data_IF_420794458631
#
_entry.id   IF_420794458631
#
_cell.length_a   1.000
_cell.length_b   1.000
_cell.length_c   1.000
_cell.angle_alpha   90.00
_cell.angle_beta   90.00
_cell.angle_gamma   90.00
#
_symmetry.space_group_name_H-M   'P 1'
#
loop_
_entity.id
_entity.type
_entity.pdbx_description
1 polymer ?
#
# COMPACT_ATOMS: atom_id res chain seq x y z
N UNK A 1 -25.95 49.19 34.90
CA UNK A 1 -26.15 49.16 33.60
C UNK A 1 -26.18 47.74 33.12
N UNK A 2 -27.52 46.96 33.45
CA UNK A 2 -27.62 45.52 32.49
C UNK A 2 -28.03 45.56 30.98
N UNK A 3 -27.61 45.18 30.52
CA UNK A 3 -28.05 44.54 29.11
C UNK A 3 -28.38 43.28 29.05
N UNK A 4 -28.84 42.69 29.16
CA UNK A 4 -30.20 41.02 28.79
C UNK A 4 -29.76 41.39 27.17
N UNK A 5 -29.76 40.28 25.99
CA UNK A 5 -30.23 39.17 26.44
C UNK A 5 -30.04 38.22 25.26
N UNK A 6 -29.54 36.82 24.91
CA UNK A 6 -29.82 35.65 24.36
C UNK A 6 -29.82 35.72 22.76
N UNK A 7 -28.78 34.77 21.88
CA UNK A 7 -29.37 33.89 21.34
C UNK A 7 -28.41 32.80 20.66
N UNK A 8 -28.12 31.86 20.86
CA UNK A 8 -28.00 30.81 19.16
C UNK A 8 -26.93 30.34 19.36
N UNK A 9 -26.43 28.90 19.56
CA UNK A 9 -26.26 28.07 18.67
C UNK A 9 -24.93 28.23 17.84
N UNK A 10 -23.84 26.98 18.51
CA UNK A 10 -23.56 25.71 18.14
C UNK A 10 -22.83 25.99 16.57
N UNK A 11 -21.54 26.12 16.23
CA UNK A 11 -21.01 26.31 15.04
C UNK A 11 -19.44 25.61 15.57
N UNK A 12 -19.69 23.98 16.13
CA UNK A 12 -18.68 22.46 15.88
C UNK A 12 -18.53 22.99 14.89
N UNK A 13 -16.97 23.51 14.06
CA UNK A 13 -16.46 23.33 12.72
C UNK A 13 -16.27 21.61 12.68
N UNK A 14 -17.05 21.04 12.27
CA UNK A 14 -17.23 20.06 11.55
C UNK A 14 -16.06 20.30 10.29
N UNK A 15 -15.04 20.04 10.34
CA UNK A 15 -13.94 19.82 9.33
C UNK A 15 -14.37 17.85 9.47
N UNK A 16 -15.42 17.59 8.82
CA UNK A 16 -15.51 16.36 8.01
C UNK A 16 -14.51 16.48 6.54
N UNK A 17 -13.45 16.43 6.66
CA UNK A 17 -12.27 15.83 5.63
C UNK A 17 -12.60 14.60 5.31
N UNK A 18 -12.99 14.06 4.59
CA UNK A 18 -12.86 12.39 3.95
C UNK A 18 -12.03 11.71 4.07
N UNK A 19 -11.95 11.40 5.17
CA UNK A 19 -11.07 10.50 5.39
C UNK A 19 -11.39 8.75 5.12
N UNK A 20 -11.03 8.35 3.91
CA UNK A 20 -11.61 6.98 3.62
C UNK A 20 -10.67 5.89 4.80
N UNK A 21 -11.72 5.81 5.92
CA UNK A 21 -11.29 4.89 6.53
C UNK A 21 -10.87 3.39 5.90
N UNK A 22 -10.10 2.84 5.46
CA UNK A 22 -9.72 1.61 5.29
C UNK A 22 -9.41 1.10 7.00
N UNK A 23 -10.26 0.21 6.95
CA UNK A 23 -10.55 -0.63 8.30
C UNK A 23 -9.14 -2.03 7.82
N UNK A 24 -8.36 -2.13 9.75
CA UNK A 24 -7.35 -3.45 9.08
C UNK A 24 -7.53 -3.88 9.28
N UNK A 25 -7.27 -5.00 8.13
CA UNK A 25 -7.70 -6.88 8.45
C UNK A 25 -7.63 -7.44 9.34
N UNK A 26 -6.57 -7.54 10.11
CA UNK A 26 -6.73 -8.24 10.82
C UNK A 26 -7.07 -7.80 13.04
N UNK A 27 -7.32 -6.51 13.11
CA UNK A 27 -7.79 -5.97 13.99
C UNK A 27 -9.03 -5.35 14.05
N UNK A 28 -9.35 -4.97 12.71
CA UNK A 28 -10.68 -4.24 12.80
C UNK A 28 -10.74 -2.58 13.33
N UNK A 29 -9.03 -2.23 12.98
CA UNK A 29 -9.03 -0.88 13.97
C UNK A 29 -9.29 0.45 12.28
N UNK A 30 -9.70 1.07 12.71
CA UNK A 30 -10.43 2.04 11.11
C UNK A 30 -9.65 3.37 10.70
N UNK A 31 -8.51 3.22 12.39
CA UNK A 31 -7.73 4.64 11.74
C UNK A 31 -5.91 4.17 11.42
N UNK A 32 -6.51 3.56 9.62
CA UNK A 32 -5.37 2.72 9.41
C UNK A 32 -5.09 4.15 7.84
N UNK A 33 -3.23 4.12 7.85
CA UNK A 33 -2.94 4.93 6.71
C UNK A 33 -2.43 4.78 5.97
N UNK A 34 -2.29 4.82 4.39
CA UNK A 34 -1.68 4.45 3.22
C UNK A 34 -0.03 4.35 3.59
N UNK A 35 0.81 3.80 3.52
CA UNK A 35 2.49 3.76 3.59
C UNK A 35 2.84 3.26 3.12
N UNK A 36 4.50 2.87 3.21
CA UNK A 36 5.03 2.26 1.72
C UNK A 36 6.06 0.92 2.50
N UNK A 37 6.23 0.06 2.39
CA UNK A 37 7.17 -1.16 2.77
C UNK A 37 8.07 -1.77 1.53
N UNK A 38 9.24 -1.74 2.27
CA UNK A 38 10.59 -2.59 1.89
C UNK A 38 10.35 -4.19 1.63
N UNK A 39 10.36 -5.10 1.26
CA UNK A 39 10.42 -6.56 1.24
C UNK A 39 11.15 -7.45 0.48
N UNK A 40 11.23 -8.32 1.15
CA UNK A 40 12.04 -9.28 0.44
C UNK A 40 11.28 -10.17 -0.57
N UNK A 41 11.20 -10.45 -1.86
CA UNK A 41 10.31 -11.44 -2.71
C UNK A 41 11.28 -12.54 -3.57
N UNK A 42 11.27 -13.65 -3.20
CA UNK A 42 11.83 -14.89 -3.63
C UNK A 42 11.12 -15.18 -5.57
N UNK A 43 11.58 -14.66 -6.20
CA UNK A 43 10.99 -14.89 -7.45
C UNK A 43 10.18 -16.69 -7.10
N UNK A 44 9.19 -16.65 -8.28
CA UNK A 44 8.47 -18.18 -8.54
C UNK A 44 9.70 -19.33 -9.00
N UNK A 45 11.19 -19.37 -9.55
CA UNK A 45 11.61 -20.11 -9.95
C UNK A 45 12.64 -20.67 -8.91
N UNK A 46 12.38 -19.86 -7.50
CA UNK A 46 13.30 -20.04 -6.38
C UNK A 46 14.79 -19.38 -6.71
N UNK A 47 15.22 -18.90 -7.70
CA UNK A 47 16.72 -18.63 -7.76
C UNK A 47 17.14 -17.23 -7.79
N UNK A 48 16.37 -16.02 -7.70
CA UNK A 48 16.92 -15.63 -7.30
C UNK A 48 15.71 -14.54 -5.56
N UNK A 49 16.14 -13.86 -5.01
CA UNK A 49 15.40 -12.92 -4.47
C UNK A 49 15.79 -11.85 -4.07
N UNK A 50 14.33 -11.40 -4.71
CA UNK A 50 14.79 -9.37 -4.80
C UNK A 50 14.58 -8.82 -3.64
N UNK A 51 15.30 -7.57 -3.32
CA UNK A 51 15.17 -6.70 -2.00
C UNK A 51 13.51 -5.73 -2.64
N UNK A 52 12.65 -5.63 -2.99
CA UNK A 52 11.44 -4.09 -3.62
C UNK A 52 11.39 -3.07 -2.57
N UNK A 53 11.55 -2.44 -3.06
CA UNK A 53 11.64 -1.00 -2.43
C UNK A 53 10.29 -0.29 -2.48
N UNK A 54 9.70 0.59 -1.72
CA UNK A 54 8.08 1.40 -1.89
C UNK A 54 7.25 0.35 -2.18
N UNK A 55 7.06 -0.71 -1.77
CA UNK A 55 5.43 -1.65 -2.16
C UNK A 55 4.45 -0.69 -1.07
N UNK A 56 2.97 -0.34 -1.80
CA UNK A 56 2.21 0.41 -0.85
C UNK A 56 1.92 -0.41 -0.05
N UNK A 57 1.63 -0.04 1.43
CA UNK A 57 1.24 -0.91 2.18
C UNK A 57 0.19 0.20 3.18
N UNK A 58 -0.51 -0.60 4.26
CA UNK A 58 -1.24 -0.09 5.38
C UNK A 58 -0.39 -0.10 6.72
N UNK A 59 -0.26 1.21 7.00
CA UNK A 59 0.04 1.64 8.11
C UNK A 59 -1.26 1.81 9.43
N UNK A 60 -1.27 0.31 10.00
CA UNK A 60 -2.11 0.13 11.51
C UNK A 60 -1.44 0.40 12.97
N UNK A 61 -1.80 1.81 13.62
CA UNK A 61 -1.20 2.14 14.92
C UNK A 61 -1.32 0.80 15.62
N UNK A 62 -1.96 -0.07 15.86
CA UNK A 62 -2.15 -1.33 16.57
C UNK A 62 -1.10 -2.68 16.09
N UNK A 63 -1.17 -2.94 14.61
CA UNK A 63 -0.56 -3.76 14.34
C UNK A 63 0.62 -3.81 13.51
N UNK A 64 1.10 -2.49 12.79
CA UNK A 64 2.16 -1.92 12.61
C UNK A 64 1.94 -2.09 10.74
N UNK A 65 3.03 -1.37 9.80
CA UNK A 65 3.07 -1.71 8.48
C UNK A 65 2.83 -3.30 7.95
N UNK A 66 1.99 -3.02 7.53
CA UNK A 66 2.18 -4.18 6.38
C UNK A 66 1.32 -4.42 4.56
N UNK A 67 1.93 -5.26 4.28
CA UNK A 67 1.46 -5.38 3.01
C UNK A 67 -0.28 -5.94 2.64
N UNK A 68 -1.21 -5.65 2.56
CA UNK A 68 -2.47 -5.66 2.09
C UNK A 68 -2.14 -7.30 1.17
N UNK A 69 -3.40 -8.26 1.52
CA UNK A 69 -3.46 -9.34 0.99
C UNK A 69 -3.73 -9.25 -0.77
N UNK A 70 -4.73 -8.30 -1.49
CA UNK A 70 -4.38 -7.79 -2.74
C UNK A 70 -3.04 -7.20 -3.17
N UNK A 71 -2.74 -6.19 -2.33
CA UNK A 71 -1.18 -6.12 -3.02
C UNK A 71 -0.35 -7.04 -3.10
N UNK A 72 -0.14 -7.93 -1.73
CA UNK A 72 0.83 -9.16 -1.99
C UNK A 72 0.40 -9.82 -3.41
N UNK A 73 -0.91 -10.16 -3.53
CA UNK A 73 -1.13 -10.83 -4.76
C UNK A 73 -0.95 -10.13 -6.35
N UNK A 74 -1.22 -8.61 -6.18
CA UNK A 74 -0.82 -7.67 -6.82
C UNK A 74 0.68 -7.88 -7.48
N UNK A 75 1.91 -7.75 -6.29
CA UNK A 75 3.38 -8.04 -6.50
C UNK A 75 3.72 -9.36 -7.19
N UNK A 76 2.75 -10.25 -6.76
CA UNK A 76 3.51 -11.86 -7.60
C UNK A 76 2.93 -11.60 -8.72
N UNK A 77 1.53 -11.48 -9.10
CA UNK A 77 1.20 -11.13 -10.55
C UNK A 77 2.25 -10.58 -11.52
N UNK A 78 2.71 -9.21 -11.18
CA UNK A 78 3.54 -8.61 -12.15
C UNK A 78 4.90 -9.16 -11.49
N UNK A 79 5.41 -9.65 -10.92
CA UNK A 79 6.98 -10.47 -11.03
C UNK A 79 6.63 -11.55 -11.62
N UNK A 80 5.59 -12.31 -12.32
CA UNK A 80 5.46 -13.63 -13.17
C UNK A 80 5.33 -13.27 -14.65
N UNK A 81 5.04 -12.16 -14.59
CA UNK A 81 5.15 -11.73 -16.24
C UNK A 81 6.30 -10.54 -16.28
N UNK A 82 6.70 -9.71 -15.51
CA UNK A 82 7.51 -9.12 -15.46
C UNK A 82 9.20 -9.67 -15.78
N UNK A 83 9.79 -9.11 -17.22
CA UNK A 83 11.33 -9.67 -17.62
C UNK A 83 12.49 -9.08 -16.81
N UNK A 84 12.76 -9.12 -15.84
CA UNK A 84 13.87 -8.68 -15.04
C UNK A 84 14.88 -9.49 -14.89
N UNK A 85 15.27 -10.05 -15.97
CA UNK A 85 16.79 -10.61 -16.41
C UNK A 85 17.92 -9.67 -16.33
N UNK A 86 17.81 -8.55 -16.55
CA UNK A 86 18.69 -7.08 -16.31
C UNK A 86 18.80 -6.38 -15.63
N UNK A 87 17.48 -6.74 -14.37
CA UNK A 87 17.72 -5.35 -13.17
C UNK A 87 18.53 -6.29 -11.77
N UNK A 88 19.04 -5.05 -10.98
CA UNK A 88 19.34 -5.83 -9.90
C UNK A 88 18.63 -6.41 -9.16
N UNK A 89 19.52 -7.30 -7.86
CA UNK A 89 18.17 -7.50 -6.63
C UNK A 89 17.70 -6.78 -6.11
N UNK A 90 18.54 -5.14 -5.61
CA UNK A 90 17.44 -4.26 -5.14
C UNK A 90 16.21 -3.30 -6.51
N UNK A 91 15.04 -3.36 -6.43
CA UNK A 91 14.27 -2.39 -7.45
C UNK A 91 13.52 -2.11 -6.92
N UNK A 92 12.28 -0.87 -7.17
CA UNK A 92 11.09 -0.45 -6.51
C UNK A 92 10.07 -1.02 -7.22
N UNK A 93 9.08 -1.09 -6.16
CA UNK A 93 7.61 -1.99 -6.78
C UNK A 93 7.39 -1.02 -8.01
N UNK A 94 7.48 0.18 -8.48
CA UNK A 94 7.44 0.98 -9.67
C UNK A 94 8.40 0.66 -11.01
N UNK A 95 9.09 0.06 -10.68
CA UNK A 95 10.36 -0.53 -11.42
C UNK A 95 9.75 -1.68 -12.19
N UNK A 96 9.10 -2.40 -11.30
CA UNK A 96 8.51 -3.84 -11.90
C UNK A 96 7.09 -3.34 -12.89
N UNK A 97 6.74 -2.88 -12.31
CA UNK A 97 5.13 -2.06 -12.95
C UNK A 97 5.28 -1.66 -14.40
N UNK A 98 6.61 -0.95 -14.86
CA UNK A 98 7.11 -0.51 -15.86
C UNK A 98 8.14 -1.26 -16.47
N UNK A 99 8.43 -2.60 -15.73
CA UNK A 99 9.14 -3.68 -16.89
C UNK A 99 9.02 -3.92 -18.36
N UNK A 100 9.40 -4.39 -19.08
CA UNK A 100 9.52 -5.25 -19.96
C UNK A 100 8.24 -6.61 -20.03
N UNK A 101 7.39 -7.32 -20.42
CA UNK A 101 6.50 -8.34 -19.39
C UNK A 101 7.23 -9.39 -20.93
N UNK A 102 7.33 -10.53 -20.13
CA UNK A 102 7.27 -11.99 -20.89
C UNK A 102 5.81 -12.18 -21.85
N UNK A 103 6.63 -12.38 -22.76
CA UNK A 103 5.07 -13.18 -23.51
C UNK A 103 4.82 -14.74 -23.61
N UNK A 104 3.90 -14.79 -23.54
CA UNK A 104 3.17 -16.18 -23.56
C UNK A 104 4.15 -17.15 -24.50
N UNK A 105 4.16 -17.01 -25.08
CA UNK A 105 4.94 -17.53 -26.55
C UNK A 105 6.03 -17.85 -26.12
N UNK A 106 7.28 -16.46 -25.68
CA UNK A 106 8.46 -17.22 -25.15
C UNK A 106 8.54 -18.13 -23.97
N UNK A 107 7.64 -18.55 -23.13
CA UNK A 107 8.07 -19.53 -22.05
C UNK A 107 8.54 -20.88 -22.85
N UNK A 108 9.64 -21.73 -23.02
CA UNK A 108 9.83 -22.89 -23.64
C UNK A 108 10.26 -23.13 -22.15
#
# INVERSE_FOLDING_TARGET
MACSLLLLLAMRVSKQGGYHTMECQWCNETHTTESTQDCYWTMPDGKRTLRILQIPAVDCPKCGVYISEPMNQKVEENLVIADLTGYPDTLTYDQILHAPKIRLFDLK
#
